data_IF_942014542354
#
_entry.id   IF_942014542354
#
_cell.length_a   1.000
_cell.length_b   1.000
_cell.length_c   1.000
_cell.angle_alpha   90.00
_cell.angle_beta   90.00
_cell.angle_gamma   90.00
#
_symmetry.space_group_name_H-M   'P 1'
#
loop_
_entity.id
_entity.type
_entity.pdbx_description
1 polymer ?
#
# COMPACT_ATOMS: atom_id res chain seq x y z
N UNK A 1 -6.44 -10.57 5.46
CA UNK A 1 -5.47 -9.89 5.45
C UNK A 1 -4.75 -10.10 6.83
N UNK A 2 -3.63 -10.62 6.51
CA UNK A 2 -3.35 -11.05 8.27
C UNK A 2 -2.51 -9.54 8.73
N UNK A 3 -2.59 -9.57 10.10
CA UNK A 3 -1.76 -8.64 10.52
C UNK A 3 -1.05 -8.33 11.29
N UNK A 4 0.39 -8.20 11.78
CA UNK A 4 1.17 -8.71 12.78
C UNK A 4 2.06 -7.19 13.54
N UNK A 5 2.61 -7.66 14.74
CA UNK A 5 3.27 -6.84 15.44
C UNK A 5 4.83 -7.47 15.28
N UNK A 6 4.80 -8.77 15.12
CA UNK A 6 6.38 -9.27 15.14
C UNK A 6 7.24 -8.75 13.55
N UNK A 7 8.06 -7.43 13.99
CA UNK A 7 8.58 -6.70 13.17
C UNK A 7 10.01 -7.31 13.20
N UNK A 8 10.89 -7.51 12.40
CA UNK A 8 12.66 -7.22 12.69
C UNK A 8 13.03 -6.44 11.83
N UNK A 9 13.77 -5.52 12.14
CA UNK A 9 14.63 -4.78 11.18
C UNK A 9 16.13 -5.06 11.03
N UNK A 10 16.82 -5.24 9.82
CA UNK A 10 17.89 -5.08 9.63
C UNK A 10 18.81 -4.02 9.43
N UNK A 11 20.19 -3.91 9.37
CA UNK A 11 20.51 -3.37 8.65
C UNK A 11 21.07 -2.72 7.14
N UNK A 12 21.13 -1.56 6.64
CA UNK A 12 21.20 -1.41 5.60
C UNK A 12 22.48 -2.21 4.41
N UNK A 13 22.13 -2.93 4.39
CA UNK A 13 23.11 -4.07 3.20
C UNK A 13 23.28 -3.37 1.76
N UNK A 14 24.39 -3.16 1.49
CA UNK A 14 25.34 -2.40 0.64
C UNK A 14 25.90 -4.09 -0.91
N UNK A 15 25.38 -3.42 -1.64
CA UNK A 15 25.09 -4.47 -2.72
C UNK A 15 26.12 -3.21 -3.82
N UNK A 16 27.46 -3.39 -3.95
CA UNK A 16 27.82 -3.34 -5.14
C UNK A 16 27.97 -3.42 -6.51
N UNK A 17 27.63 -3.06 -7.77
CA UNK A 17 27.31 -2.86 -8.97
C UNK A 17 26.01 -2.96 -9.35
N UNK A 18 24.85 -2.98 -8.29
CA UNK A 18 23.49 -2.92 -8.60
C UNK A 18 23.03 -1.76 -8.73
N UNK A 19 22.27 -1.14 -9.66
CA UNK A 19 21.36 0.19 -10.15
C UNK A 19 20.83 0.58 -8.43
N UNK A 20 20.54 0.14 -7.74
CA UNK A 20 20.07 0.53 -6.38
C UNK A 20 20.79 -0.29 -5.23
N UNK A 21 22.13 0.14 -4.79
CA UNK A 21 23.41 -0.56 -3.97
C UNK A 21 22.96 -0.78 -2.69
N UNK A 22 21.66 0.14 -2.09
CA UNK A 22 21.44 -0.02 -0.79
C UNK A 22 20.34 -0.39 -0.51
N UNK A 23 20.21 -1.54 0.08
CA UNK A 23 19.01 -2.89 0.14
C UNK A 23 18.62 -2.07 1.72
N UNK A 24 17.40 -1.89 2.17
CA UNK A 24 16.53 -2.16 3.27
C UNK A 24 15.99 -3.55 3.46
N UNK A 25 16.08 -4.51 4.64
CA UNK A 25 15.60 -5.86 4.91
C UNK A 25 14.99 -5.59 6.16
N UNK A 26 13.58 -6.36 6.07
CA UNK A 26 12.36 -6.34 7.18
C UNK A 26 11.95 -7.81 7.40
N UNK A 27 11.41 -8.58 8.44
CA UNK A 27 10.66 -9.47 8.66
C UNK A 27 9.03 -8.48 8.74
N UNK A 28 8.01 -9.49 8.81
CA UNK A 28 6.89 -9.56 9.03
C UNK A 28 6.30 -10.72 9.46
N UNK A 29 6.00 -11.56 11.11
CA UNK A 29 5.70 -12.78 11.31
C UNK A 29 6.55 -13.81 10.36
N UNK A 30 8.11 -13.58 10.41
CA UNK A 30 8.75 -14.68 9.65
C UNK A 30 9.13 -14.47 7.95
N UNK A 31 7.75 -13.73 7.38
CA UNK A 31 8.56 -13.38 6.27
C UNK A 31 9.18 -12.19 5.66
N UNK A 32 10.44 -12.57 5.22
CA UNK A 32 11.29 -11.32 4.39
C UNK A 32 10.68 -10.50 3.83
N UNK A 33 11.05 -9.36 3.45
CA UNK A 33 10.30 -8.07 2.81
C UNK A 33 11.86 -7.40 2.61
N UNK A 34 12.27 -6.98 1.36
CA UNK A 34 13.61 -5.85 0.79
C UNK A 34 12.60 -4.83 0.26
N UNK A 35 13.58 -3.57 0.15
CA UNK A 35 13.14 -2.41 -0.80
C UNK A 35 14.74 -1.73 -0.78
N UNK A 36 15.13 -1.33 -2.27
CA UNK A 36 16.43 -1.41 -2.61
C UNK A 36 16.02 -0.08 -3.26
N UNK A 37 16.95 0.92 -2.57
CA UNK A 37 17.19 2.76 -2.73
C UNK A 37 18.67 2.73 -3.83
N UNK A 38 18.75 3.79 -4.62
CA UNK A 38 20.00 4.41 -5.23
C UNK A 38 21.01 5.05 -4.15
N UNK A 39 20.68 5.92 -3.18
CA UNK A 39 21.35 6.22 -2.15
C UNK A 39 21.23 6.14 -0.82
N UNK A 40 21.93 5.96 0.30
CA UNK A 40 21.97 5.47 1.39
C UNK A 40 21.10 6.23 2.23
N UNK A 41 20.98 7.78 2.32
CA UNK A 41 20.02 8.39 2.65
C UNK A 41 18.90 8.20 2.36
N UNK A 42 18.23 7.68 1.36
CA UNK A 42 16.91 7.12 1.39
C UNK A 42 16.52 5.86 1.74
N UNK A 43 17.34 5.02 1.85
CA UNK A 43 17.34 3.49 2.21
C UNK A 43 17.34 3.88 4.16
N UNK A 44 18.25 4.99 4.57
CA UNK A 44 18.17 4.77 5.91
C UNK A 44 16.77 5.92 6.04
N UNK A 45 16.03 6.77 5.67
CA UNK A 45 14.92 7.58 5.41
C UNK A 45 13.92 6.62 5.62
N UNK A 46 13.75 5.33 4.70
CA UNK A 46 13.19 4.62 4.79
C UNK A 46 13.14 3.52 5.34
N UNK A 47 13.92 2.91 6.44
CA UNK A 47 14.26 2.13 7.75
C UNK A 47 13.98 2.78 8.82
N UNK A 48 14.39 4.65 8.80
CA UNK A 48 13.85 5.04 10.20
C UNK A 48 11.87 4.95 10.16
N UNK A 49 11.42 5.72 9.08
CA UNK A 49 10.28 5.69 8.72
C UNK A 49 9.56 3.98 9.48
N UNK A 50 9.90 2.74 8.78
CA UNK A 50 9.38 1.72 9.08
C UNK A 50 9.53 1.15 10.77
N UNK A 51 10.62 2.13 11.44
CA UNK A 51 10.60 1.77 12.29
C UNK A 51 10.05 2.78 13.63
N UNK A 52 9.81 3.41 13.25
CA UNK A 52 8.89 4.43 14.04
C UNK A 52 7.62 4.11 13.96
N UNK A 53 7.09 3.73 12.66
CA UNK A 53 6.05 3.08 12.84
C UNK A 53 5.88 1.75 13.17
N UNK A 54 6.41 1.16 13.77
CA UNK A 54 6.79 0.08 14.61
C UNK A 54 6.65 0.42 15.94
N UNK A 55 7.27 1.27 16.70
CA UNK A 55 7.32 1.90 17.69
C UNK A 55 6.23 2.52 18.21
N UNK A 56 5.13 3.35 17.28
CA UNK A 56 3.91 3.94 17.38
C UNK A 56 3.06 2.78 17.49
N UNK A 57 3.51 1.56 17.52
CA UNK A 57 2.24 0.10 17.67
C UNK A 57 1.44 0.16 16.84
N UNK A 58 2.44 0.29 15.64
CA UNK A 58 1.45 0.03 14.05
C UNK A 58 1.63 -1.48 13.80
N UNK A 59 0.39 -1.69 13.81
CA UNK A 59 0.69 -3.24 12.86
C UNK A 59 1.37 -3.43 11.03
N UNK A 60 1.60 -4.59 10.70
CA UNK A 60 2.40 -4.40 9.39
C UNK A 60 1.33 -5.79 9.26
N UNK A 61 0.99 -5.47 7.55
CA UNK A 61 0.54 -6.46 7.23
C UNK A 61 1.25 -7.59 6.33
N UNK A 62 1.46 -8.74 6.99
CA UNK A 62 2.04 -10.17 6.37
C UNK A 62 2.22 -10.54 4.59
N UNK A 63 1.56 -9.97 4.17
CA UNK A 63 1.69 -10.03 2.51
C UNK A 63 2.12 -9.02 1.76
N UNK A 64 2.45 -7.73 2.33
CA UNK A 64 2.68 -6.28 1.66
C UNK A 64 4.20 -5.82 2.62
N UNK A 65 4.12 -6.35 3.93
CA UNK A 65 5.56 -5.93 4.26
C UNK A 65 4.96 -4.54 5.09
N UNK A 66 3.83 -4.01 4.83
CA UNK A 66 3.75 -2.54 4.94
C UNK A 66 3.03 -2.16 6.49
N UNK A 67 3.47 -1.11 7.05
CA UNK A 67 2.61 -0.70 8.21
C UNK A 67 1.03 -0.17 7.60
N UNK A 68 -0.02 -0.39 8.50
CA UNK A 68 -0.98 0.04 8.38
C UNK A 68 -1.72 1.88 7.98
N UNK A 69 -0.87 2.26 8.79
CA UNK A 69 -1.20 3.64 8.30
C UNK A 69 -0.66 3.90 6.77
N UNK A 70 0.22 2.99 5.89
CA UNK A 70 0.86 3.07 4.91
C UNK A 70 -0.25 2.58 3.87
N UNK A 71 -0.57 1.45 4.41
CA UNK A 71 -1.78 0.77 3.23
C UNK A 71 -3.45 1.60 3.45
N UNK A 72 -3.43 1.95 4.26
CA UNK A 72 -4.65 3.46 4.71
C UNK A 72 -4.30 4.55 3.69
N UNK A 73 -3.15 4.95 3.76
CA UNK A 73 -3.00 6.27 2.61
C UNK A 73 -3.09 5.60 1.37
N UNK A 74 -2.66 4.48 0.82
CA UNK A 74 -2.33 3.79 -0.59
C UNK A 74 -3.99 3.75 -0.76
N UNK A 75 -5.06 3.40 0.15
CA UNK A 75 -6.37 3.11 -0.21
C UNK A 75 -6.77 4.72 -0.04
N UNK A 76 -6.59 5.69 0.06
CA UNK A 76 -6.95 6.89 0.56
C UNK A 76 -6.67 7.51 -0.72
N UNK A 77 -5.98 7.19 -1.81
CA UNK A 77 -5.27 7.53 -3.04
C UNK A 77 -6.67 7.04 -4.49
N UNK A 78 -7.53 6.08 -4.02
CA UNK A 78 -8.58 6.19 -4.76
C UNK A 78 -9.49 7.55 -4.64
N UNK A 79 -9.47 7.64 -5.80
CA UNK A 79 -10.69 8.72 -6.30
C UNK A 79 -12.33 8.77 -5.60
N UNK A 80 -12.69 9.15 -5.63
CA UNK A 80 -14.50 9.16 -5.88
C UNK A 80 -14.75 9.34 -7.65
N UNK A 81 -13.91 9.12 -8.06
CA UNK A 81 -13.84 8.94 -9.60
C UNK A 81 -13.42 7.99 -9.96
N UNK A 82 -12.54 7.07 -9.55
CA UNK A 82 -12.13 5.45 -9.83
C UNK A 82 -12.83 4.92 -9.03
N UNK A 83 -13.25 5.11 -8.05
CA UNK A 83 -14.33 4.49 -7.10
C UNK A 83 -15.65 3.92 -8.46
N UNK A 84 -16.11 5.11 -8.53
CA UNK A 84 -17.51 5.01 -9.45
C UNK A 84 -17.52 4.29 -10.64
N UNK A 85 -15.99 4.72 -11.35
CA UNK A 85 -15.78 3.54 -12.40
C UNK A 85 -15.90 1.97 -12.08
N UNK A 86 -14.87 1.90 -11.18
CA UNK A 86 -14.47 0.53 -10.72
C UNK A 86 -15.87 -0.31 -10.00
N UNK A 87 -16.73 0.62 -9.57
CA UNK A 87 -18.21 0.17 -9.33
C UNK A 87 -18.94 -0.44 -9.96
N UNK A 88 -19.15 0.66 -11.35
CA UNK A 88 -20.10 0.28 -12.57
C UNK A 88 -19.55 -0.68 -13.66
N UNK A 89 -18.08 -0.95 -13.96
CA UNK A 89 -17.87 -2.03 -14.35
C UNK A 89 -18.36 -2.98 -13.80
N UNK A 90 -17.96 -3.46 -12.45
CA UNK A 90 -18.23 -4.81 -11.76
C UNK A 90 -19.37 -5.11 -11.92
N UNK A 91 -21.00 -3.74 -12.54
CA UNK A 91 -22.15 -4.11 -12.67
C UNK A 91 -22.29 -4.44 -13.77
N UNK A 92 -21.69 -3.50 -14.60
CA UNK A 92 -22.53 -3.65 -16.14
C UNK A 92 -22.85 -4.56 -16.77
N UNK A 93 -22.35 -5.85 -17.10
CA UNK A 93 -22.84 -6.86 -17.25
C UNK A 93 -24.19 -7.74 -16.92
N UNK A 94 -24.38 -7.65 -15.77
CA UNK A 94 -25.16 -7.58 -14.95
C UNK A 94 -26.47 -7.46 -14.57
N UNK A 95 -26.54 -5.96 -14.91
CA UNK A 95 -27.23 -4.86 -14.55
C UNK A 95 -28.06 -4.59 -15.66
N UNK A 96 -29.34 -4.53 -15.87
CA UNK A 96 -30.74 -3.94 -17.00
C UNK A 96 -30.17 -2.51 -17.41
N UNK A 97 -30.67 -1.98 -18.84
CA UNK A 97 -30.03 -1.28 -19.25
C UNK A 97 -30.84 0.13 -18.58
N UNK A 98 -31.98 -0.05 -17.60
CA UNK A 98 -32.94 1.00 -16.77
C UNK A 98 -31.68 1.75 -16.05
N UNK A 99 -31.54 0.23 -15.01
CA UNK A 99 -30.79 0.28 -14.00
C UNK A 99 -29.14 1.00 -14.29
N UNK A 100 -28.64 0.41 -15.31
CA UNK A 100 -27.54 1.47 -15.30
C UNK A 100 -27.42 2.75 -15.50
N UNK A 101 -28.26 3.50 -16.47
CA UNK A 101 -28.68 4.47 -16.38
C UNK A 101 -29.00 5.23 -14.90
N UNK A 102 -30.11 5.18 -13.89
CA UNK A 102 -30.26 5.44 -12.70
C UNK A 102 -29.19 5.44 -11.86
N UNK A 103 -27.77 4.33 -11.70
CA UNK A 103 -26.89 4.45 -11.20
C UNK A 103 -25.63 5.33 -11.43
N UNK A 104 -25.84 5.80 -12.74
CA UNK A 104 -25.00 6.84 -13.61
C UNK A 104 -25.78 8.06 -13.00
N UNK A 105 -27.08 8.56 -13.21
CA UNK A 105 -27.69 9.56 -12.74
C UNK A 105 -27.28 9.72 -10.97
N UNK A 106 -27.17 8.20 -10.03
CA UNK A 106 -27.14 8.45 -8.99
C UNK A 106 -25.57 8.73 -8.31
N UNK A 107 -25.32 8.54 -9.10
CA UNK A 107 -23.30 8.98 -9.18
C UNK A 107 -23.05 9.96 -9.67
N UNK A 108 -23.36 10.52 -10.63
CA UNK A 108 -22.95 11.76 -11.07
C UNK A 108 -24.07 13.00 -10.09
N UNK A 109 -24.88 12.56 -9.56
CA UNK A 109 -25.41 13.60 -8.24
C UNK A 109 -24.81 13.77 -7.26
N UNK A 110 -23.95 12.70 -6.73
CA UNK A 110 -23.51 12.52 -5.37
C UNK A 110 -22.03 13.05 -5.90
N UNK A 111 -21.19 13.36 -6.99
CA UNK A 111 -20.13 14.46 -7.72
C UNK A 111 -20.39 15.49 -7.59
N UNK A 112 -21.98 16.24 -7.63
CA UNK A 112 -21.90 17.61 -8.13
C UNK A 112 -21.81 18.35 -6.71
#
# INVERSE_FOLDING_TARGET
MAMSYKVRFWDIRERPRRRKPFEVRWTVNGRERSESFITKGLAESRRAKLMTSARDGEAFDERTGLPASEIRAVRQQTTWYDLAHAYIDERWDRTPGNTRRTLADALATITA
#
